data_IF_333358320218
#
_entry.id   IF_333358320218
#
_cell.length_a   1.000
_cell.length_b   1.000
_cell.length_c   1.000
_cell.angle_alpha   90.00
_cell.angle_beta   90.00
_cell.angle_gamma   90.00
#
_symmetry.space_group_name_H-M   'P 1'
#
loop_
_entity.id
_entity.type
_entity.pdbx_description
1 polymer ?
#
# COMPACT_ATOMS: atom_id res chain seq x y z
N UNK A 1 14.10 -46.59 -6.05
CA UNK A 1 13.77 -46.36 -7.17
C UNK A 1 12.79 -44.80 -7.02
N UNK A 2 11.32 -44.91 -6.64
CA UNK A 2 10.63 -43.22 -6.16
C UNK A 2 11.46 -42.60 -5.37
N UNK A 3 12.19 -42.80 -4.22
CA UNK A 3 12.76 -41.73 -3.58
C UNK A 3 13.49 -41.05 -4.10
N UNK A 4 14.85 -41.87 -5.26
CA UNK A 4 15.76 -41.31 -5.76
C UNK A 4 15.22 -40.37 -6.78
N UNK A 5 14.16 -41.20 -7.83
CA UNK A 5 13.59 -40.03 -8.66
C UNK A 5 12.65 -39.01 -8.31
N UNK A 6 12.41 -38.94 -7.33
CA UNK A 6 11.18 -37.73 -6.04
C UNK A 6 12.77 -36.71 -5.63
N UNK A 7 14.00 -37.05 -5.31
CA UNK A 7 14.75 -36.42 -4.70
C UNK A 7 15.51 -36.02 -5.98
N UNK A 8 15.31 -36.02 -7.01
CA UNK A 8 15.87 -36.43 -8.36
C UNK A 8 17.65 -36.45 -8.68
N UNK A 9 18.04 -37.11 -8.15
CA UNK A 9 19.88 -37.73 -7.68
C UNK A 9 19.19 -38.69 -9.51
N UNK A 10 18.69 -39.49 -9.71
CA UNK A 10 18.98 -40.35 -10.88
C UNK A 10 20.09 -40.92 -11.15
N UNK A 11 20.77 -42.02 -10.39
CA UNK A 11 21.85 -43.23 -10.81
C UNK A 11 22.16 -43.46 -12.21
N UNK A 12 20.63 -43.92 -12.20
CA UNK A 12 20.64 -44.94 -13.67
C UNK A 12 20.71 -45.71 -14.19
N UNK A 13 21.03 -46.74 -12.64
CA UNK A 13 20.98 -48.30 -12.29
C UNK A 13 20.17 -49.21 -12.84
N UNK A 14 19.26 -48.86 -12.57
CA UNK A 14 17.56 -49.21 -12.45
C UNK A 14 16.58 -48.65 -13.37
N UNK A 15 15.58 -48.84 -14.23
CA UNK A 15 15.13 -47.91 -15.14
C UNK A 15 13.73 -48.88 -15.19
N UNK A 16 12.62 -47.84 -15.25
CA UNK A 16 11.50 -48.94 -15.76
C UNK A 16 11.49 -48.85 -17.07
N UNK A 17 11.18 -50.66 -17.26
CA UNK A 17 10.80 -51.15 -18.63
C UNK A 17 9.38 -50.82 -19.17
N UNK A 18 8.41 -50.76 -18.05
CA UNK A 18 7.14 -50.98 -18.64
C UNK A 18 6.46 -49.00 -18.51
N UNK A 19 5.84 -48.78 -19.76
CA UNK A 19 4.98 -47.92 -19.90
C UNK A 19 4.84 -46.95 -19.04
N UNK A 20 3.67 -47.93 -18.15
CA UNK A 20 2.96 -47.57 -16.86
C UNK A 20 4.01 -47.07 -15.92
N UNK A 21 5.54 -47.76 -15.65
CA UNK A 21 6.39 -46.91 -14.91
C UNK A 21 7.20 -46.18 -15.09
N UNK A 22 6.99 -45.60 -17.04
CA UNK A 22 7.97 -44.36 -17.00
C UNK A 22 7.09 -43.25 -16.64
N UNK A 23 5.76 -43.32 -16.71
CA UNK A 23 5.01 -42.12 -16.11
C UNK A 23 4.78 -42.56 -15.00
N UNK A 24 5.05 -42.89 -14.04
CA UNK A 24 4.92 -42.96 -12.90
C UNK A 24 6.02 -42.21 -12.09
N UNK A 25 7.15 -43.12 -13.25
CA UNK A 25 8.38 -42.05 -13.06
C UNK A 25 8.31 -40.57 -12.89
N UNK A 26 7.47 -39.87 -14.13
CA UNK A 26 7.97 -38.44 -14.17
C UNK A 26 6.77 -37.70 -13.35
N UNK A 27 5.52 -38.50 -12.92
CA UNK A 27 4.58 -37.47 -11.83
C UNK A 27 5.62 -37.54 -10.85
N UNK A 28 6.47 -38.56 -10.64
CA UNK A 28 7.11 -38.59 -9.20
C UNK A 28 8.18 -37.45 -8.84
N UNK A 29 9.03 -37.17 -10.15
CA UNK A 29 10.10 -36.08 -10.16
C UNK A 29 8.95 -34.67 -9.98
N UNK A 30 8.28 -34.22 -10.90
CA UNK A 30 7.16 -33.61 -10.95
C UNK A 30 6.79 -33.16 -9.23
N UNK A 31 6.09 -34.11 -8.51
CA UNK A 31 6.07 -34.04 -6.76
C UNK A 31 7.48 -33.52 -6.59
N UNK A 32 8.24 -34.64 -6.52
CA UNK A 32 9.48 -34.07 -5.79
C UNK A 32 10.29 -32.66 -6.18
N UNK A 33 10.31 -31.99 -7.40
CA UNK A 33 10.42 -30.39 -7.67
C UNK A 33 9.63 -29.65 -7.07
N UNK A 34 8.24 -30.23 -6.96
CA UNK A 34 7.28 -28.82 -6.57
C UNK A 34 7.43 -28.94 -4.93
N UNK A 35 7.60 -30.35 -4.26
CA UNK A 35 8.08 -30.46 -3.05
C UNK A 35 9.05 -29.49 -2.65
N UNK A 36 10.16 -30.11 -3.47
CA UNK A 36 11.14 -28.92 -2.66
C UNK A 36 11.46 -27.34 -2.96
N UNK A 37 10.79 -27.26 -3.95
CA UNK A 37 9.99 -25.67 -4.09
C UNK A 37 9.14 -25.40 -2.82
N UNK A 38 8.30 -26.06 -2.32
CA UNK A 38 7.44 -25.62 -1.08
C UNK A 38 8.54 -25.51 0.09
N UNK A 39 9.14 -26.59 0.21
CA UNK A 39 10.08 -26.48 1.58
C UNK A 39 11.07 -25.13 1.56
N UNK A 40 11.72 -24.64 0.07
CA UNK A 40 12.55 -24.04 0.33
C UNK A 40 11.83 -22.31 0.31
N UNK A 41 10.66 -22.57 0.08
CA UNK A 41 9.78 -21.24 0.22
C UNK A 41 9.12 -20.97 1.91
N UNK A 42 9.12 -22.18 2.28
CA UNK A 42 9.30 -22.49 4.03
C UNK A 42 10.10 -21.95 4.46
N UNK A 43 11.68 -22.53 4.13
CA UNK A 43 12.82 -22.22 4.70
C UNK A 43 12.77 -20.67 4.33
N UNK A 44 12.76 -19.88 3.48
CA UNK A 44 12.74 -18.56 3.18
C UNK A 44 12.23 -17.80 3.93
N UNK A 45 10.40 -17.93 4.08
CA UNK A 45 9.40 -17.52 5.09
C UNK A 45 10.15 -17.76 6.54
N UNK A 46 11.18 -18.98 7.23
CA UNK A 46 11.16 -19.07 8.31
C UNK A 46 12.78 -18.04 8.28
N UNK A 47 13.49 -17.91 7.68
CA UNK A 47 14.92 -17.35 7.63
C UNK A 47 14.88 -15.45 7.99
N UNK A 48 13.28 -14.97 7.19
CA UNK A 48 12.90 -14.00 7.03
C UNK A 48 12.68 -13.21 8.73
N UNK A 49 13.60 -12.76 9.67
CA UNK A 49 14.20 -12.26 11.01
C UNK A 49 12.40 -11.15 10.87
N UNK A 50 12.17 -11.69 12.08
CA UNK A 50 10.84 -11.02 12.59
C UNK A 50 10.78 -9.73 12.87
N UNK A 51 10.19 -8.47 12.50
CA UNK A 51 10.29 -6.98 13.01
C UNK A 51 10.91 -6.89 14.36
N UNK A 52 10.18 -7.84 15.45
CA UNK A 52 10.90 -7.61 17.02
C UNK A 52 12.67 -8.11 17.08
N UNK A 53 12.92 -9.48 16.08
CA UNK A 53 14.08 -9.80 16.00
C UNK A 53 15.35 -8.79 15.22
N UNK A 54 14.56 -8.14 14.03
CA UNK A 54 15.16 -7.37 13.36
C UNK A 54 15.55 -5.97 14.01
N UNK A 55 14.86 -5.40 14.89
CA UNK A 55 14.99 -4.54 16.16
C UNK A 55 15.89 -4.86 17.26
N UNK A 56 15.81 -5.60 17.71
CA UNK A 56 16.76 -6.53 18.78
C UNK A 56 18.53 -6.26 17.70
N UNK A 57 18.14 -6.80 16.80
CA UNK A 57 19.69 -7.02 15.89
C UNK A 57 20.40 -5.54 15.08
N UNK A 58 19.08 -4.44 15.28
CA UNK A 58 20.36 -3.22 15.07
C UNK A 58 20.56 -2.62 16.08
N UNK A 59 19.91 -2.70 17.18
CA UNK A 59 20.52 -1.92 18.42
C UNK A 59 21.65 -2.99 19.10
N UNK A 60 21.87 -4.40 18.93
CA UNK A 60 22.72 -4.93 18.61
C UNK A 60 23.82 -3.99 18.13
N UNK A 61 23.27 -4.36 16.90
CA UNK A 61 24.53 -3.59 15.74
C UNK A 61 25.13 -2.51 16.31
N UNK A 62 24.44 -1.27 16.72
CA UNK A 62 25.17 -0.04 17.38
C UNK A 62 25.83 0.23 17.63
N UNK A 63 25.20 -0.83 18.97
CA UNK A 63 26.05 -1.28 20.01
C UNK A 63 27.16 -1.87 20.25
N UNK A 64 27.43 -2.51 19.22
CA UNK A 64 28.97 -2.96 18.48
C UNK A 64 29.94 -2.00 18.22
N UNK A 65 29.18 -1.38 17.16
CA UNK A 65 29.67 -0.28 15.82
C UNK A 65 30.09 1.03 16.94
N UNK A 66 29.57 1.72 18.04
CA UNK A 66 30.07 2.25 19.01
C UNK A 66 31.10 2.22 19.52
N UNK A 67 30.85 0.93 20.08
CA UNK A 67 32.30 0.10 21.01
C UNK A 67 33.63 0.28 19.90
N UNK A 68 33.16 -0.62 18.81
CA UNK A 68 34.39 -0.65 17.98
C UNK A 68 34.83 0.57 17.45
N UNK A 69 34.07 2.19 17.34
CA UNK A 69 34.46 3.46 17.02
C UNK A 69 35.34 3.96 18.37
N UNK A 70 34.88 3.81 19.38
CA UNK A 70 35.52 3.80 20.36
C UNK A 70 36.79 3.58 20.85
N UNK A 71 36.87 2.44 20.57
CA UNK A 71 38.43 1.02 20.42
C UNK A 71 38.97 1.64 19.47
N UNK A 72 38.44 1.97 18.20
CA UNK A 72 39.62 2.42 17.40
C UNK A 72 40.00 3.99 17.45
N UNK A 73 39.34 4.99 17.79
CA UNK A 73 39.84 6.55 18.28
C UNK A 73 40.86 6.14 19.23
N UNK A 74 40.83 5.73 20.69
CA UNK A 74 41.78 5.26 21.08
C UNK A 74 42.97 4.89 21.00
N UNK A 75 42.89 3.86 19.92
CA UNK A 75 44.13 3.38 19.35
C UNK A 75 44.72 4.64 18.28
N UNK A 76 43.78 5.30 17.79
CA UNK A 76 44.54 6.79 17.20
C UNK A 76 45.05 7.39 17.66
N UNK A 77 44.65 7.92 18.97
CA UNK A 77 45.84 8.63 20.09
C UNK A 77 46.69 8.23 20.49
N UNK A 78 46.77 6.68 20.95
CA UNK A 78 47.84 5.86 21.34
C UNK A 78 48.66 6.33 20.24
N UNK A 79 48.50 5.73 18.90
CA UNK A 79 50.30 5.62 18.12
C UNK A 79 50.80 6.90 17.61
N UNK A 80 49.56 7.79 17.57
CA UNK A 80 49.85 9.41 17.95
C UNK A 80 50.76 9.63 18.45
N UNK A 81 50.06 9.44 19.60
CA UNK A 81 51.47 9.83 21.43
C UNK A 81 52.46 9.34 21.10
N UNK A 82 52.97 7.88 20.60
CA UNK A 82 53.86 6.88 20.16
C UNK A 82 55.03 7.55 19.23
N UNK A 83 54.23 7.74 18.41
CA UNK A 83 54.66 8.48 17.48
C UNK A 83 55.39 9.80 17.54
N UNK A 84 54.45 10.70 18.47
CA UNK A 84 54.91 11.90 19.03
C UNK A 84 56.83 11.73 20.09
N UNK A 85 56.16 10.88 20.86
CA UNK A 85 57.42 10.41 22.01
C UNK A 85 58.47 10.04 21.26
N UNK A 86 58.49 8.96 20.23
CA UNK A 86 59.66 8.32 19.50
C UNK A 86 60.49 9.19 18.78
N UNK A 87 59.82 10.00 18.10
CA UNK A 87 60.02 11.63 17.48
C UNK A 87 60.94 12.53 17.68
N UNK A 88 60.28 13.20 19.24
CA UNK A 88 60.72 14.13 19.59
C UNK A 88 61.19 14.26 21.55
N UNK A 89 61.04 13.24 22.00
CA UNK A 89 61.05 12.71 23.48
C UNK A 89 62.10 11.93 24.07
N UNK A 90 62.66 11.49 22.90
CA UNK A 90 63.87 9.99 22.98
C UNK A 90 65.39 10.33 22.00
N UNK A 91 66.01 9.83 23.10
CA UNK A 91 67.91 11.08 22.95
C UNK A 91 68.09 10.06 21.25
N UNK A 92 67.79 8.96 21.34
CA UNK A 92 67.94 7.98 20.03
C UNK A 92 67.23 7.86 19.43
N UNK A 93 66.95 8.24 18.03
CA UNK A 93 65.64 8.13 17.05
C UNK A 93 65.88 6.75 16.75
N UNK A 94 65.37 5.46 16.30
CA UNK A 94 64.71 4.46 15.58
C UNK A 94 63.93 4.71 14.49
N UNK A 95 64.14 4.80 13.83
CA UNK A 95 63.24 5.27 12.34
C UNK A 95 62.53 4.05 12.37
N UNK A 96 62.95 2.51 12.46
CA UNK A 96 62.31 1.19 12.40
C UNK A 96 60.84 1.30 13.08
N UNK A 97 60.99 1.98 14.84
CA UNK A 97 60.28 2.05 15.60
C UNK A 97 59.13 2.78 15.58
N UNK A 98 59.71 3.87 14.78
CA UNK A 98 58.58 5.11 14.14
C UNK A 98 57.69 4.54 13.25
N UNK A 99 58.64 3.83 12.23
CA UNK A 99 57.64 2.96 11.01
C UNK A 99 56.90 2.78 11.41
N UNK A 100 56.91 1.54 12.63
CA UNK A 100 55.94 0.20 12.56
C UNK A 100 54.82 1.25 13.68
N UNK A 101 54.79 1.90 13.96
CA UNK A 101 53.70 2.78 14.98
C UNK A 101 53.20 3.59 13.83
N UNK A 102 53.59 4.15 13.05
CA UNK A 102 53.39 4.87 11.79
C UNK A 102 52.07 4.13 10.89
N UNK A 103 52.64 2.40 10.56
CA UNK A 103 51.82 1.85 9.94
C UNK A 103 50.16 1.38 11.05
N UNK A 104 50.64 1.35 11.65
CA UNK A 104 50.04 0.96 12.84
C UNK A 104 48.46 2.07 13.47
N UNK A 105 48.96 3.24 13.57
CA UNK A 105 48.65 4.31 13.41
C UNK A 105 47.34 4.46 11.96
N UNK A 106 48.26 4.34 10.81
CA UNK A 106 47.26 4.43 9.68
C UNK A 106 46.26 2.79 9.29
N UNK A 107 46.35 1.77 9.63
CA UNK A 107 45.52 0.92 10.24
C UNK A 107 44.18 1.23 11.11
N UNK A 108 44.95 2.10 11.95
CA UNK A 108 43.91 2.15 13.37
C UNK A 108 42.91 3.57 12.71
N UNK A 109 43.37 4.61 11.86
CA UNK A 109 42.36 5.50 11.16
C UNK A 109 41.45 4.73 10.13
N UNK A 110 42.52 3.75 9.33
CA UNK A 110 41.25 3.04 8.04
C UNK A 110 40.20 2.25 9.03
N UNK A 111 40.58 1.78 10.11
CA UNK A 111 39.52 0.94 10.72
C UNK A 111 38.54 2.06 11.55
N UNK A 112 38.79 2.98 11.79
CA UNK A 112 38.23 4.35 12.47
C UNK A 112 37.17 5.21 11.82
N UNK A 113 37.51 4.94 10.11
CA UNK A 113 36.71 5.42 8.99
C UNK A 113 36.04 4.84 8.50
N UNK A 114 36.21 3.25 8.69
CA UNK A 114 35.59 2.19 8.27
C UNK A 114 34.13 1.76 9.21
N UNK A 115 34.38 1.26 10.71
CA UNK A 115 33.70 1.71 11.44
C UNK A 115 32.49 2.80 11.19
N UNK A 116 33.19 4.30 11.16
CA UNK A 116 31.86 5.14 10.95
C UNK A 116 31.29 5.23 9.47
N UNK A 117 31.90 4.49 8.48
CA UNK A 117 31.19 4.47 7.26
C UNK A 117 29.95 3.64 7.34
N UNK A 118 30.25 2.17 8.38
CA UNK A 118 29.20 1.25 8.68
C UNK A 118 28.27 1.77 9.73
N UNK A 119 28.79 2.41 10.55
CA UNK A 119 27.70 3.26 11.31
C UNK A 119 26.71 4.54 10.34
N UNK A 120 27.00 5.05 9.07
CA UNK A 120 26.45 6.20 8.44
C UNK A 120 25.20 4.97 7.79
N UNK A 121 25.56 3.78 7.24
CA UNK A 121 24.99 3.00 6.70
C UNK A 121 23.62 2.56 7.11
N UNK A 122 23.83 2.05 8.63
CA UNK A 122 22.73 1.68 9.42
C UNK A 122 21.84 3.03 9.65
N UNK A 123 22.52 3.97 9.95
CA UNK A 123 21.44 5.16 9.81
C UNK A 123 20.80 5.53 8.77
N UNK A 124 20.92 5.30 7.74
CA UNK A 124 20.43 5.36 6.12
C UNK A 124 19.72 4.68 6.36
N UNK A 125 19.76 3.01 6.54
CA UNK A 125 18.45 2.28 6.64
C UNK A 125 17.43 2.26 6.93
N UNK A 126 18.16 2.79 8.63
CA UNK A 126 16.51 3.33 9.83
C UNK A 126 15.95 4.46 9.09
N UNK A 127 16.88 5.79 8.73
CA UNK A 127 15.93 6.73 7.94
C UNK A 127 15.44 6.67 6.81
N UNK A 128 15.59 5.41 5.58
CA UNK A 128 14.35 4.54 4.91
C UNK A 128 13.33 4.45 5.53
N UNK A 129 13.21 3.46 6.26
CA UNK A 129 11.75 3.20 7.31
C UNK A 129 11.17 4.11 8.02
N UNK A 130 12.02 5.47 8.62
CA UNK A 130 11.08 6.33 8.45
C UNK A 130 10.60 6.93 8.13
N UNK A 131 10.79 7.58 6.58
CA UNK A 131 10.56 8.33 5.60
C UNK A 131 9.00 7.44 4.99
N UNK A 132 9.17 5.92 5.09
CA UNK A 132 7.75 5.36 4.14
C UNK A 132 7.11 5.24 5.32
N UNK A 133 7.45 5.21 6.70
CA UNK A 133 6.82 5.85 7.68
C UNK A 133 5.36 7.27 7.72
N UNK A 134 6.50 8.26 7.87
CA UNK A 134 6.25 9.65 7.15
C UNK A 134 5.09 9.58 6.18
N UNK A 135 5.42 9.01 5.12
CA UNK A 135 4.37 8.97 3.57
C UNK A 135 3.33 8.33 3.97
N UNK A 136 3.47 7.09 4.72
CA UNK A 136 2.03 6.57 4.82
C UNK A 136 1.03 7.05 5.80
N UNK A 137 1.76 7.91 7.29
CA UNK A 137 0.88 8.79 7.73
C UNK A 137 0.15 10.01 6.91
N UNK A 138 1.11 10.39 6.04
CA UNK A 138 0.90 11.72 5.28
C UNK A 138 -0.56 11.00 4.46
N UNK A 139 -0.46 9.95 3.69
CA UNK A 139 -1.27 9.70 2.70
C UNK A 139 -2.28 8.71 3.73
N UNK A 140 -2.17 8.71 4.54
CA UNK A 140 -3.90 8.28 5.36
C UNK A 140 -4.29 9.65 5.82
N UNK A 141 -3.49 10.55 6.37
CA UNK A 141 -4.50 12.12 6.44
C UNK A 141 -5.22 12.56 5.20
N UNK A 142 -4.53 12.48 4.08
CA UNK A 142 -5.07 12.81 2.39
C UNK A 142 -6.42 12.28 2.25
N UNK A 143 -6.30 10.26 2.34
CA UNK A 143 -7.67 9.60 1.98
C UNK A 143 -8.48 10.07 2.97
N UNK A 144 -8.25 10.15 4.42
CA UNK A 144 -9.30 10.75 5.28
C UNK A 144 -9.99 12.18 4.90
N UNK A 145 -9.42 13.17 4.46
CA UNK A 145 -9.98 14.38 3.72
C UNK A 145 -11.05 14.31 2.52
N UNK A 146 -9.97 13.62 1.77
CA UNK A 146 -10.97 13.26 0.22
C UNK A 146 -12.39 12.30 0.52
N UNK A 147 -12.02 11.65 1.72
CA UNK A 147 -13.42 10.52 2.01
C UNK A 147 -14.27 11.30 3.07
N UNK A 148 -14.26 12.40 3.72
CA UNK A 148 -14.99 13.37 4.49
C UNK A 148 -15.60 14.10 3.59
N UNK A 149 -14.48 15.19 2.42
CA UNK A 149 -15.31 15.82 1.08
C UNK A 149 -16.03 14.86 0.11
N UNK A 150 -15.85 13.59 -0.02
CA UNK A 150 -16.90 12.50 -0.87
C UNK A 150 -18.32 12.49 -0.14
N UNK A 151 -18.07 11.92 1.26
CA UNK A 151 -19.73 12.50 1.97
C UNK A 151 -20.20 13.45 2.04
N UNK A 152 -19.83 14.71 2.08
CA UNK A 152 -19.66 16.46 1.53
C UNK A 152 -20.97 16.29 0.23
N UNK A 153 -20.27 15.72 -0.75
CA UNK A 153 -20.52 15.70 -2.61
C UNK A 153 -21.27 14.59 -2.51
N UNK A 154 -21.53 13.55 -2.05
CA UNK A 154 -22.83 12.69 -1.79
C UNK A 154 -24.03 12.94 -1.22
N UNK A 155 -24.03 14.17 -0.24
CA UNK A 155 -25.30 14.74 0.31
C UNK A 155 -25.60 15.52 -0.91
N UNK A 156 -24.43 16.14 -1.16
CA UNK A 156 -25.68 17.41 -2.17
C UNK A 156 -25.68 16.49 -3.23
N UNK A 157 -25.02 15.76 -3.70
CA UNK A 157 -25.80 14.88 -4.90
C UNK A 157 -27.50 14.30 -4.63
N UNK A 158 -27.49 13.45 -3.75
CA UNK A 158 -28.71 13.56 -3.42
C UNK A 158 -29.82 14.69 -2.78
N UNK A 159 -29.18 15.72 -2.63
CA UNK A 159 -29.83 16.57 -2.56
C UNK A 159 -30.66 17.40 -4.30
N UNK A 160 -29.70 17.28 -5.24
CA UNK A 160 -30.05 17.50 -6.12
C UNK A 160 -31.00 16.56 -7.13
N UNK A 161 -30.94 15.49 -6.52
CA UNK A 161 -31.43 14.15 -7.13
C UNK A 161 -32.83 14.53 -6.59
N UNK A 162 -33.45 14.91 -5.21
CA UNK A 162 -34.36 15.35 -5.00
C UNK A 162 -34.96 16.35 -5.43
N UNK A 163 -34.10 17.32 -5.71
CA UNK A 163 -35.04 18.71 -6.61
C UNK A 163 -35.25 18.58 -7.90
N UNK A 164 -34.50 17.36 -8.57
CA UNK A 164 -34.82 17.64 -10.10
C UNK A 164 -36.08 16.27 -9.97
N UNK A 165 -36.27 15.28 -9.13
CA UNK A 165 -37.44 14.20 -9.00
C UNK A 165 -38.66 15.55 -9.04
N UNK A 166 -38.87 16.82 -8.01
CA UNK A 166 -39.81 17.86 -7.40
C UNK A 166 -39.87 18.20 -8.93
N UNK A 167 -39.25 18.98 -9.32
CA UNK A 167 -38.93 19.34 -11.00
C UNK A 167 -39.72 18.74 -11.92
N UNK A 168 -39.83 16.97 -12.16
CA UNK A 168 -40.22 16.40 -12.65
C UNK A 168 -41.74 16.08 -12.08
N UNK A 169 -42.11 16.45 -11.21
CA UNK A 169 -43.86 15.66 -10.82
C UNK A 169 -44.21 17.24 -10.84
N UNK A 170 -43.61 18.46 -10.56
CA UNK A 170 -43.86 19.73 -11.23
C UNK A 170 -44.25 19.91 -12.72
N UNK A 171 -43.25 19.36 -13.75
CA UNK A 171 -43.45 19.16 -15.35
C UNK A 171 -44.29 18.31 -15.49
N UNK A 172 -44.73 16.96 -14.61
CA UNK A 172 -45.67 16.27 -14.67
C UNK A 172 -47.17 16.97 -14.37
N UNK A 173 -47.11 17.34 -13.80
CA UNK A 173 -48.36 17.77 -13.10
C UNK A 173 -48.94 19.36 -13.87
N UNK A 174 -48.13 19.94 -14.41
CA UNK A 174 -48.59 20.79 -15.23
C UNK A 174 -48.84 20.43 -16.83
N UNK A 175 -48.03 19.36 -17.42
CA UNK A 175 -48.15 18.75 -18.58
C UNK A 175 -50.20 18.00 -18.48
N UNK A 176 -49.91 17.47 -17.08
CA UNK A 176 -51.57 17.01 -16.95
C UNK A 176 -52.64 18.05 -17.14
N UNK A 177 -52.26 19.37 -16.20
CA UNK A 177 -53.16 20.42 -16.62
C UNK A 177 -53.25 20.97 -17.60
N UNK A 178 -52.39 21.20 -18.44
CA UNK A 178 -52.28 21.58 -20.13
C UNK A 178 -53.44 20.29 -20.72
N UNK A 179 -53.23 19.35 -20.87
CA UNK A 179 -54.09 18.72 -21.53
C UNK A 179 -55.22 18.31 -21.11
N UNK A 180 -55.58 18.43 -19.61
CA UNK A 180 -57.40 18.85 -18.89
C UNK A 180 -57.82 19.58 -19.66
N UNK A 181 -56.94 20.98 -19.74
CA UNK A 181 -57.78 22.15 -20.50
C UNK A 181 -57.84 21.96 -21.45
N UNK A 182 -56.72 21.45 -22.46
CA UNK A 182 -57.63 21.39 -24.19
C UNK A 182 -58.64 20.58 -24.03
N UNK A 183 -59.06 19.64 -23.20
CA UNK A 183 -59.88 18.33 -22.89
C UNK A 183 -61.10 19.33 -22.41
N UNK A 184 -61.02 20.32 -22.08
CA UNK A 184 -62.12 21.10 -21.83
C UNK A 184 -62.28 22.36 -22.47
N UNK A 185 -61.61 22.64 -23.40
CA UNK A 185 -61.69 23.35 -24.56
C UNK A 185 -62.34 22.50 -25.71
N UNK A 186 -62.37 21.53 -25.73
CA UNK A 186 -62.92 21.12 -26.96
C UNK A 186 -64.45 20.73 -26.62
N UNK A 187 -64.78 20.39 -24.73
CA UNK A 187 -65.99 20.29 -24.26
C UNK A 187 -66.94 21.47 -23.92
N UNK A 188 -66.56 22.94 -24.07
CA UNK A 188 -67.15 23.78 -23.68
C UNK A 188 -67.60 24.22 -25.69
N UNK A 189 -66.56 24.20 -26.63
CA UNK A 189 -66.87 24.32 -28.20
C UNK A 189 -67.75 23.34 -28.28
N UNK A 190 -67.86 22.03 -28.59
CA UNK A 190 -68.76 21.34 -28.55
C UNK A 190 -70.71 21.43 -28.03
N UNK A 191 -70.49 21.94 -26.56
CA UNK A 191 -71.62 22.27 -25.72
C UNK A 191 -71.95 23.71 -26.33
N UNK A 192 -71.56 24.19 -27.50
CA UNK A 192 -72.00 25.80 -27.90
C UNK A 192 -72.64 24.83 -28.99
N UNK A 193 -72.25 24.15 -29.75
CA UNK A 193 -72.59 23.54 -30.83
C UNK A 193 -74.06 22.75 -31.02
N UNK A 194 -74.77 21.86 -29.61
CA UNK A 194 -76.18 21.26 -29.81
C UNK A 194 -76.86 21.79 -28.51
N UNK A 195 -77.26 22.83 -28.49
CA UNK A 195 -78.51 23.51 -27.81
C UNK A 195 -79.75 23.42 -28.82
N UNK A 196 -80.89 22.80 -28.69
CA UNK A 196 -82.02 23.24 -30.00
C UNK A 196 -82.82 24.28 -29.39
N UNK A 197 -83.20 25.08 -30.37
CA UNK A 197 -84.22 26.31 -30.06
C UNK A 197 -85.87 25.18 -29.94
N UNK A 198 -86.36 25.49 -28.63
CA UNK A 198 -87.38 24.76 -28.77
C UNK A 198 -88.85 25.18 -27.68
N UNK A 199 -89.59 25.71 -27.49
CA UNK A 199 -90.78 25.74 -26.12
C UNK A 199 -90.66 27.26 -26.26
N UNK A 200 -91.45 28.17 -27.09
CA UNK A 200 -91.54 29.47 -26.84
C UNK A 200 -93.41 29.72 -26.53
N UNK A 201 -93.96 28.51 -25.67
CA UNK A 201 -95.42 28.17 -26.12
C UNK A 201 -96.35 27.27 -24.71
N UNK A 202 -96.55 28.08 -23.93
CA UNK A 202 -97.99 28.35 -22.98
C UNK A 202 -97.88 29.20 -22.09
N UNK A 203 -99.16 30.82 -21.79
CA UNK A 203 -99.30 31.47 -20.80
C UNK A 203 -100.30 30.89 -19.96
N UNK A 204 -100.44 30.95 -18.49
CA UNK A 204 -101.12 31.36 -17.99
C UNK A 204 -102.37 30.51 -17.60
N UNK A 205 -103.69 30.87 -16.44
CA UNK A 205 -103.37 31.25 -15.47
C UNK A 205 -103.42 30.22 -14.29
N UNK A 206 -103.85 30.46 -13.10
CA UNK A 206 -104.07 31.34 -12.24
C UNK A 206 -103.44 32.65 -11.04
N UNK A 207 -103.53 32.77 -10.04
CA UNK A 207 -103.11 33.44 -9.06
C UNK A 207 -103.97 32.91 -7.98
N UNK A 208 -103.11 33.28 -6.77
CA UNK A 208 -102.82 33.36 -5.35
C UNK A 208 -103.64 32.23 -4.11
N UNK A 209 -103.02 32.39 -2.87
CA UNK A 209 -103.67 31.57 -1.62
C UNK A 209 -103.56 29.83 -1.82
N UNK A 210 -102.81 29.56 -0.16
CA UNK A 210 -102.36 30.42 0.79
C UNK A 210 -100.82 29.59 1.37
#
# INVERSE_FOLDING_TARGET
MIAITFLSVGYGDIVPNTYCGRGMAVITGILGTGTSSMVVAVIARKLELTRAEKHVHNFMMDTQLTKKLKHSAANVLRETWLIYKYRRLDTKIDPSRIRLHQRKFLMAIYQLRKVKRDQRKLAENSATLGDVAKTASNTYELIHDIHSWQEGLSLRMTALENQMSDIQRELGSLSEFLRRRDSSVIEEEHTSLTAPVENLRRRRPIMDFT
#
